data_IF_316261258011
#
_entry.id   IF_316261258011
#
_cell.length_a   1.000
_cell.length_b   1.000
_cell.length_c   1.000
_cell.angle_alpha   90.00
_cell.angle_beta   90.00
_cell.angle_gamma   90.00
#
_symmetry.space_group_name_H-M   'P 1'
#
loop_
_entity.id
_entity.type
_entity.pdbx_description
1 polymer ?
#
# COMPACT_ATOMS: atom_id res chain seq x y z
N UNK A 1 11.20 -39.81 7.39
CA UNK A 1 9.86 -38.96 7.53
C UNK A 1 10.04 -37.68 7.00
N UNK A 2 9.89 -37.24 5.94
CA UNK A 2 10.18 -35.08 6.01
C UNK A 2 8.90 -34.88 6.15
N UNK A 3 9.10 -34.02 7.79
CA UNK A 3 7.95 -32.95 7.64
C UNK A 3 8.06 -32.02 6.91
N UNK A 4 6.87 -31.75 5.91
CA UNK A 4 6.66 -31.15 5.25
C UNK A 4 6.42 -29.57 6.26
N UNK A 5 6.77 -29.07 6.49
CA UNK A 5 6.82 -27.88 7.29
C UNK A 5 6.02 -26.82 6.12
N UNK A 6 4.96 -27.32 6.47
CA UNK A 6 3.91 -25.67 5.66
C UNK A 6 4.40 -24.62 6.14
N UNK A 7 5.51 -23.92 5.33
CA UNK A 7 5.94 -22.38 6.33
C UNK A 7 4.91 -22.02 6.67
N UNK A 8 4.87 -21.78 7.65
CA UNK A 8 3.65 -20.55 8.67
C UNK A 8 3.53 -19.23 7.85
N UNK A 9 2.33 -19.08 7.22
CA UNK A 9 2.24 -17.87 5.97
C UNK A 9 1.42 -17.04 7.11
N UNK A 10 2.27 -15.88 7.47
CA UNK A 10 1.60 -15.14 8.05
C UNK A 10 1.36 -14.11 7.36
N UNK A 11 -0.31 -13.24 7.01
CA UNK A 11 -0.60 -12.27 6.28
C UNK A 11 -1.11 -10.77 7.17
N UNK A 12 -0.52 -10.26 6.77
CA UNK A 12 -1.32 -8.81 7.15
C UNK A 12 -2.19 -8.55 6.34
N UNK A 13 -3.36 -7.93 7.20
CA UNK A 13 -4.45 -7.32 6.58
C UNK A 13 -4.76 -5.94 7.31
N UNK A 14 -5.11 -5.05 6.57
CA UNK A 14 -5.57 -3.88 7.46
C UNK A 14 -6.89 -3.52 7.32
N UNK A 15 -7.32 -3.93 8.66
CA UNK A 15 -8.90 -3.23 9.02
C UNK A 15 -9.40 -1.76 9.11
N UNK A 16 -10.20 -0.96 8.33
CA UNK A 16 -10.28 -0.01 8.67
C UNK A 16 -11.68 0.30 8.37
N UNK A 17 -12.64 0.55 9.66
CA UNK A 17 -14.07 1.30 9.44
C UNK A 17 -15.04 -0.19 8.88
N UNK A 18 -14.29 -1.47 9.57
CA UNK A 18 -15.16 -2.97 9.35
C UNK A 18 -14.95 -3.44 7.82
N UNK A 19 -13.42 -2.44 7.06
CA UNK A 19 -13.55 -2.78 5.46
C UNK A 19 -12.41 -3.48 5.98
N UNK A 20 -11.88 -4.80 5.04
CA UNK A 20 -10.54 -5.56 5.16
C UNK A 20 -9.94 -4.72 3.87
N UNK A 21 -8.44 -4.43 4.08
CA UNK A 21 -7.66 -3.56 3.09
C UNK A 21 -6.20 -4.43 3.09
N UNK A 22 -6.30 -5.11 1.82
CA UNK A 22 -5.00 -5.51 1.36
C UNK A 22 -3.52 -4.76 1.25
N UNK A 23 -2.61 -4.34 2.20
CA UNK A 23 -1.37 -4.05 2.43
C UNK A 23 -0.67 -4.01 1.17
N UNK A 24 -0.80 -5.14 -0.13
CA UNK A 24 -0.50 -5.26 -1.50
C UNK A 24 -0.69 -4.79 -2.16
N UNK A 25 -1.93 -5.07 -2.16
CA UNK A 25 -2.90 -3.88 -3.14
C UNK A 25 -2.49 -2.78 -3.04
N UNK A 26 -2.79 -1.53 -1.56
CA UNK A 26 -2.48 -0.34 -1.66
C UNK A 26 -1.20 -0.19 -2.17
N UNK A 27 0.17 -1.17 -2.01
CA UNK A 27 1.18 -0.76 -2.52
C UNK A 27 0.98 -0.66 -3.75
N UNK A 28 0.51 -1.74 -4.37
CA UNK A 28 0.98 -1.86 -6.07
C UNK A 28 -0.06 -0.71 -6.61
N UNK A 29 -1.16 -0.33 -6.00
CA UNK A 29 -2.43 0.62 -6.52
C UNK A 29 -0.98 1.87 -6.30
N UNK A 30 -0.57 2.27 -5.34
CA UNK A 30 0.13 3.15 -5.16
C UNK A 30 1.38 3.21 -6.19
N UNK A 31 1.92 2.31 -6.51
CA UNK A 31 3.05 2.35 -7.40
C UNK A 31 2.57 2.40 -8.81
N UNK A 32 1.50 1.98 -9.24
CA UNK A 32 0.92 2.49 -10.53
C UNK A 32 0.21 3.64 -10.40
N UNK A 33 -0.11 4.43 -9.16
CA UNK A 33 -0.42 5.69 -9.66
C UNK A 33 0.59 6.84 -9.44
N UNK A 34 1.72 6.45 -9.08
CA UNK A 34 3.01 6.86 -8.86
C UNK A 34 3.37 7.46 -9.93
N UNK A 35 3.67 5.48 -11.01
CA UNK A 35 3.99 5.26 -12.13
C UNK A 35 3.18 6.55 -13.36
N UNK A 36 2.02 6.63 -13.28
CA UNK A 36 0.95 7.28 -14.28
C UNK A 36 1.85 8.89 -13.80
N UNK A 37 1.52 9.23 -12.47
CA UNK A 37 2.29 11.08 -12.14
C UNK A 37 3.34 11.12 -13.29
N UNK A 38 4.11 10.17 -12.96
CA UNK A 38 5.83 9.95 -13.26
C UNK A 38 6.40 8.86 -13.66
N UNK A 39 6.85 9.00 -14.68
CA UNK A 39 7.79 7.63 -15.41
C UNK A 39 8.96 7.10 -14.76
N UNK A 40 9.87 8.17 -13.87
CA UNK A 40 11.26 7.78 -13.44
C UNK A 40 11.04 8.00 -12.22
N UNK A 41 10.00 7.12 -11.25
CA UNK A 41 9.93 7.40 -10.13
C UNK A 41 10.90 5.75 -9.14
N UNK A 42 11.86 6.42 -8.35
CA UNK A 42 12.72 5.78 -7.56
C UNK A 42 12.37 5.46 -6.54
N UNK A 43 11.23 5.75 -5.62
CA UNK A 43 10.95 5.75 -4.29
C UNK A 43 9.49 6.00 -4.05
N UNK A 44 8.36 5.20 -3.79
CA UNK A 44 7.20 5.08 -2.89
C UNK A 44 6.88 4.88 -1.81
N UNK A 45 6.59 5.97 -1.25
CA UNK A 45 6.37 5.72 0.47
C UNK A 45 4.77 6.08 0.55
N UNK A 46 4.19 5.00 0.84
CA UNK A 46 2.99 4.71 1.05
C UNK A 46 2.47 4.77 2.81
N UNK A 47 1.54 5.72 3.11
CA UNK A 47 1.22 5.80 4.45
C UNK A 47 -0.17 5.75 4.30
N UNK A 48 -0.46 5.05 5.43
CA UNK A 48 -2.37 4.52 5.61
C UNK A 48 -2.68 5.74 6.95
N UNK A 49 -3.64 6.50 6.17
CA UNK A 49 -4.73 7.06 7.48
C UNK A 49 -5.50 6.30 7.79
N UNK A 50 -5.32 5.71 8.91
CA UNK A 50 -6.89 5.07 9.00
C UNK A 50 -8.21 5.92 9.77
N UNK A 51 -7.92 7.17 10.26
CA UNK A 51 -8.59 8.03 10.72
C UNK A 51 -9.76 8.60 9.25
N UNK A 52 -9.10 9.20 8.58
CA UNK A 52 -9.53 9.01 7.21
C UNK A 52 -10.01 8.33 6.05
N UNK A 53 -9.81 7.03 6.46
CA UNK A 53 -9.67 5.96 5.46
C UNK A 53 -9.36 6.34 3.90
N UNK A 54 -7.97 6.76 4.27
CA UNK A 54 -6.92 7.17 3.00
C UNK A 54 -5.71 6.65 3.54
N UNK A 55 -5.19 6.45 2.17
CA UNK A 55 -3.67 5.90 1.88
C UNK A 55 -3.09 7.01 0.88
N UNK A 56 -1.95 7.86 1.86
CA UNK A 56 -1.25 8.68 1.22
C UNK A 56 -0.36 8.18 0.36
N UNK A 57 0.50 8.68 -0.75
CA UNK A 57 1.89 8.24 -1.35
C UNK A 57 2.57 9.84 -1.49
N UNK A 58 3.71 9.30 -1.49
CA UNK A 58 4.97 10.20 -1.78
C UNK A 58 5.96 9.54 -2.85
N UNK A 59 6.04 10.45 -3.73
CA UNK A 59 6.46 9.72 -5.34
C UNK A 59 8.30 10.65 -4.86
N UNK A 60 9.27 9.83 -4.59
CA UNK A 60 10.91 10.84 -4.65
C UNK A 60 10.72 11.42 -3.79
N UNK A 61 10.28 11.30 -3.01
CA UNK A 61 10.03 12.13 -1.48
C UNK A 61 9.13 13.53 -1.63
N UNK A 62 8.77 13.55 -2.88
CA UNK A 62 7.42 14.89 -2.79
C UNK A 62 6.51 14.20 -2.72
N UNK A 63 5.51 14.69 -1.88
CA UNK A 63 4.42 14.31 -1.63
C UNK A 63 3.35 15.89 -2.35
N UNK A 64 2.00 15.18 -2.47
CA UNK A 64 1.40 15.92 -3.73
C UNK A 64 -0.09 15.72 -2.26
N UNK A 65 -1.02 16.69 -3.09
CA UNK A 65 -2.25 16.53 -2.74
C UNK A 65 -3.24 15.43 -2.85
N UNK A 66 -3.12 15.39 -4.72
CA UNK A 66 -3.24 14.52 -5.81
C UNK A 66 -2.56 13.23 -4.85
N UNK A 67 -1.79 13.02 -4.08
CA UNK A 67 -1.56 11.40 -4.02
C UNK A 67 -2.03 10.45 -2.84
N UNK A 68 -3.12 10.66 -3.00
CA UNK A 68 -4.38 10.31 -2.18
C UNK A 68 -5.25 9.09 -2.67
N UNK A 69 -5.05 7.87 -2.20
CA UNK A 69 -6.08 6.51 -2.41
C UNK A 69 -6.95 6.80 -1.13
N UNK A 70 -8.36 7.15 -1.91
CA UNK A 70 -9.14 6.46 -0.95
C UNK A 70 -9.77 5.01 -0.83
N UNK A 71 -9.69 4.88 0.69
CA UNK A 71 -10.17 2.99 1.04
C UNK A 71 -11.68 2.67 1.20
#
# INVERSE_FOLDING_TARGET
>A
MATKTSGIKSTITLQLNGKDYDFNKIAKDSVVAAQKVKKDVKAVNVYVNAADSAAYYTVDGAGSADYKIVL
#
